data_IF_771185470196
#
_entry.id   IF_771185470196
#
_cell.length_a   1.000
_cell.length_b   1.000
_cell.length_c   1.000
_cell.angle_alpha   90.00
_cell.angle_beta   90.00
_cell.angle_gamma   90.00
#
_symmetry.space_group_name_H-M   'P 1'
#
loop_
_entity.id
_entity.type
_entity.pdbx_description
1 polymer ?
#
# COMPACT_ATOMS: atom_id res chain seq x y z
N UNK A 1 30.02 -31.62 -12.35
CA UNK A 1 28.24 -31.94 -11.58
C UNK A 1 28.31 -31.42 -10.30
N UNK A 2 27.74 -30.58 -9.99
CA UNK A 2 26.40 -30.67 -9.24
C UNK A 2 26.22 -29.27 -8.52
N UNK A 3 25.02 -28.18 -8.84
CA UNK A 3 24.97 -26.92 -8.77
C UNK A 3 24.00 -27.01 -7.10
N UNK A 4 24.67 -25.21 -6.72
CA UNK A 4 23.85 -24.72 -5.97
C UNK A 4 24.70 -23.53 -5.96
N UNK A 5 23.95 -22.50 -6.20
CA UNK A 5 23.87 -21.05 -5.91
C UNK A 5 22.18 -20.71 -6.85
N UNK A 6 21.67 -19.81 -6.25
CA UNK A 6 21.19 -18.95 -4.59
C UNK A 6 20.21 -19.31 -4.23
N UNK A 7 19.25 -19.60 -3.48
CA UNK A 7 18.25 -19.73 -2.94
C UNK A 7 18.30 -18.54 -1.80
N UNK A 8 18.62 -17.31 -1.96
CA UNK A 8 18.62 -16.09 -0.87
C UNK A 8 18.71 -15.25 -1.74
N UNK A 9 18.18 -14.53 -3.10
CA UNK A 9 18.00 -13.73 -3.86
C UNK A 9 16.71 -12.93 -2.77
N UNK A 10 16.76 -11.58 -2.08
CA UNK A 10 15.78 -10.29 -2.27
C UNK A 10 14.77 -10.64 -1.39
N UNK A 11 15.22 -10.17 0.05
CA UNK A 11 14.38 -9.27 0.63
C UNK A 11 15.56 -7.99 1.22
N UNK A 12 15.86 -7.08 0.25
CA UNK A 12 16.16 -6.15 0.58
C UNK A 12 14.81 -4.66 0.24
N UNK A 13 13.29 -5.55 0.83
CA UNK A 13 12.12 -4.44 0.76
C UNK A 13 12.20 -3.67 2.24
N UNK A 14 12.95 -2.25 1.71
CA UNK A 14 12.37 -1.16 2.39
C UNK A 14 10.94 -1.73 3.15
N UNK A 15 11.03 -1.35 4.64
CA UNK A 15 9.71 -1.63 5.48
C UNK A 15 8.93 -0.85 4.90
N UNK A 16 8.10 -0.35 4.17
CA UNK A 16 7.39 0.28 3.93
C UNK A 16 5.80 -0.47 4.23
N UNK A 17 4.71 0.31 4.51
CA UNK A 17 3.47 0.04 4.42
C UNK A 17 2.56 -1.10 3.95
N UNK A 18 2.87 -0.09 2.59
CA UNK A 18 2.46 -1.28 1.54
C UNK A 18 2.66 -3.02 0.97
N UNK A 19 3.99 -2.95 1.21
CA UNK A 19 4.81 -4.01 1.44
C UNK A 19 4.17 -4.83 2.78
N UNK A 20 4.57 -4.55 3.79
CA UNK A 20 3.84 -5.25 4.76
C UNK A 20 2.64 -5.66 4.39
N UNK A 21 1.14 -4.56 3.61
CA UNK A 21 0.12 -5.08 3.87
C UNK A 21 -0.21 -6.19 2.42
N UNK A 22 0.93 -6.08 1.45
CA UNK A 22 0.98 -6.79 0.12
C UNK A 22 1.36 -8.32 0.79
N UNK A 23 2.59 -8.59 2.16
CA UNK A 23 2.58 -9.70 2.49
C UNK A 23 1.76 -10.49 3.07
N UNK A 24 1.07 -9.42 4.14
CA UNK A 24 0.28 -10.07 4.78
C UNK A 24 -1.15 -10.32 4.18
N UNK A 25 -1.76 -10.27 3.28
CA UNK A 25 -2.83 -10.24 1.81
C UNK A 25 -1.95 -11.86 1.35
N UNK A 26 -1.21 -11.64 0.88
CA UNK A 26 -0.43 -13.04 -0.05
C UNK A 26 -0.81 -14.26 0.74
N UNK A 27 -0.18 -14.21 1.99
CA UNK A 27 -0.53 -15.54 2.96
C UNK A 27 -2.04 -15.58 3.52
N UNK A 28 -2.73 -14.96 3.59
CA UNK A 28 -4.08 -14.76 3.90
C UNK A 28 -5.48 -15.13 2.84
N UNK A 29 -4.81 -14.23 1.96
CA UNK A 29 -6.15 -14.32 1.03
C UNK A 29 -6.47 -15.60 0.40
N UNK A 30 -6.59 -16.95 0.56
CA UNK A 30 -7.24 -17.79 0.57
C UNK A 30 -8.15 -18.71 1.20
N UNK A 31 -7.71 -17.82 2.33
CA UNK A 31 -8.51 -18.20 3.55
C UNK A 31 -9.82 -17.80 3.93
N UNK A 32 -9.72 -16.15 2.91
CA UNK A 32 -10.69 -15.49 3.56
C UNK A 32 -12.45 -15.69 2.69
N UNK A 33 -13.03 -15.53 3.80
CA UNK A 33 -14.46 -15.59 3.53
C UNK A 33 -15.13 -14.45 2.68
N UNK A 34 -16.08 -14.69 2.05
CA UNK A 34 -16.64 -13.52 1.10
C UNK A 34 -17.10 -12.43 1.88
N UNK A 35 -17.56 -12.14 3.32
CA UNK A 35 -17.72 -10.93 3.80
C UNK A 35 -16.30 -10.48 4.19
N UNK A 36 -15.58 -11.19 4.55
CA UNK A 36 -14.09 -10.43 4.80
C UNK A 36 -13.21 -10.08 3.20
N UNK A 37 -13.51 -10.33 2.27
CA UNK A 37 -13.18 -10.08 0.82
C UNK A 37 -14.16 -8.73 0.79
N UNK A 38 -15.40 -8.80 0.81
CA UNK A 38 -15.90 -7.38 1.24
C UNK A 38 -15.46 -6.29 1.96
N UNK A 39 -15.57 -6.49 2.88
CA UNK A 39 -14.98 -5.76 3.86
C UNK A 39 -13.22 -5.42 3.27
N UNK A 40 -12.19 -5.91 2.55
CA UNK A 40 -11.04 -5.86 1.86
C UNK A 40 -11.62 -4.80 1.13
N UNK A 41 -12.11 -4.83 -0.01
CA UNK A 41 -12.71 -4.02 -0.90
C UNK A 41 -13.45 -2.83 -1.07
N UNK A 42 -13.63 -2.46 0.68
CA UNK A 42 -14.08 -1.20 0.96
C UNK A 42 -13.15 -0.44 0.86
N UNK A 43 -11.84 -1.23 1.21
CA UNK A 43 -9.85 -0.20 1.02
C UNK A 43 -9.91 0.59 0.15
N UNK A 44 -10.51 0.44 -0.88
CA UNK A 44 -9.89 1.40 -2.02
C UNK A 44 -11.22 2.90 -1.97
N UNK A 45 -12.41 2.80 -1.43
CA UNK A 45 -12.91 3.72 -0.84
C UNK A 45 -12.52 4.60 -0.06
N UNK A 46 -11.62 4.22 1.17
CA UNK A 46 -11.00 4.27 1.95
C UNK A 46 -9.66 5.06 1.53
N UNK A 47 -8.94 4.90 0.41
CA UNK A 47 -7.67 5.05 -0.25
C UNK A 47 -7.91 6.28 -0.69
N UNK A 48 -9.37 6.24 -1.29
CA UNK A 48 -9.67 7.92 -2.33
C UNK A 48 -9.83 8.89 -1.32
N UNK A 49 -10.08 8.23 -0.12
CA UNK A 49 -10.74 9.35 0.71
C UNK A 49 -9.45 10.03 1.65
N UNK A 50 -8.54 9.33 1.71
CA UNK A 50 -7.22 9.78 2.32
C UNK A 50 -6.23 10.38 0.81
N UNK A 51 -6.57 9.89 -0.14
CA UNK A 51 -5.78 10.41 -1.18
C UNK A 51 -6.37 12.42 -1.48
N UNK A 52 -7.54 12.02 -1.12
CA UNK A 52 -8.06 13.81 -1.33
C UNK A 52 -7.82 14.35 0.10
N UNK A 53 -7.51 13.79 1.43
CA UNK A 53 -7.40 14.46 2.71
C UNK A 53 -5.87 14.97 2.07
N UNK A 54 -4.82 14.32 1.43
CA UNK A 54 -3.57 13.87 1.50
C UNK A 54 -3.10 15.49 0.84
N UNK A 55 -3.89 15.50 -0.34
CA UNK A 55 -3.90 16.27 -1.22
C UNK A 55 -4.34 17.82 -0.90
N UNK A 56 -5.61 18.00 -0.08
CA UNK A 56 -5.50 19.31 0.95
C UNK A 56 -4.85 19.61 1.88
N UNK A 57 -3.46 18.42 2.61
CA UNK A 57 -2.83 19.13 3.53
C UNK A 57 -1.69 19.52 2.73
N UNK A 58 -1.26 19.09 1.71
CA UNK A 58 -0.25 19.71 0.91
C UNK A 58 -0.39 20.75 -0.42
N UNK A 59 -1.45 21.05 -0.27
CA UNK A 59 -1.93 21.93 -0.79
C UNK A 59 -2.15 23.24 0.64
N UNK A 60 -2.57 22.92 1.34
CA UNK A 60 -2.55 23.79 2.56
C UNK A 60 -0.66 24.15 3.27
N UNK A 61 -0.25 23.28 3.26
CA UNK A 61 1.32 23.38 3.11
C UNK A 61 1.89 24.13 2.35
N UNK A 62 2.08 23.98 1.02
CA UNK A 62 2.03 24.88 0.08
C UNK A 62 1.38 26.55 0.45
N UNK A 63 0.34 26.82 0.88
CA UNK A 63 -0.11 28.06 0.65
C UNK A 63 0.85 28.95 2.01
N UNK A 64 0.97 28.08 3.18
CA UNK A 64 1.46 28.67 4.21
C UNK A 64 3.20 28.82 3.87
N UNK A 65 3.61 27.75 3.35
CA UNK A 65 4.92 28.17 2.75
C UNK A 65 5.01 29.32 1.70
N UNK A 66 3.71 29.21 0.51
CA UNK A 66 3.84 30.68 -0.29
C UNK A 66 3.35 31.98 0.28
N UNK A 67 2.50 31.85 1.89
CA UNK A 67 2.34 32.98 2.30
C UNK A 67 3.80 33.62 3.51
N UNK A 68 4.69 32.60 3.23
CA UNK A 68 5.17 33.20 4.38
C UNK A 68 6.33 34.13 3.47
N UNK A 69 6.30 35.43 4.53
CA UNK A 69 7.18 36.49 4.22
C UNK A 69 8.48 36.65 5.44
N UNK A 70 8.55 35.78 6.00
CA UNK A 70 9.74 35.71 6.87
C UNK A 70 10.43 33.98 6.52
N UNK A 71 11.97 34.05 6.44
CA UNK A 71 12.10 32.66 5.86
C UNK A 71 12.42 31.59 6.84
N UNK A 72 10.73 31.24 7.05
CA UNK A 72 10.78 30.73 8.21
C UNK A 72 10.41 28.98 8.41
N UNK A 73 9.52 29.04 7.17
CA UNK A 73 8.62 27.38 6.81
C UNK A 73 9.76 26.33 7.12
N UNK A 74 11.17 26.54 6.24
CA UNK A 74 12.30 25.71 6.35
C UNK A 74 13.34 26.00 6.43
N UNK A 75 13.55 26.61 7.93
CA UNK A 75 15.05 26.78 8.15
C UNK A 75 15.92 25.65 8.52
N UNK A 76 15.30 24.97 8.84
CA UNK A 76 16.37 23.75 8.89
C UNK A 76 16.37 22.56 8.03
N UNK A 77 17.52 22.20 7.34
CA UNK A 77 17.81 21.80 6.33
C UNK A 77 16.97 20.20 5.81
N UNK A 78 16.70 19.73 7.61
CA UNK A 78 15.69 18.56 7.60
C UNK A 78 14.22 18.92 7.52
N UNK A 79 13.97 19.99 7.57
CA UNK A 79 12.48 19.74 7.61
C UNK A 79 11.53 19.70 5.95
N UNK A 80 12.37 20.40 5.09
CA UNK A 80 11.77 20.29 3.85
C UNK A 80 11.66 18.20 3.62
N UNK A 81 13.08 17.68 3.75
CA UNK A 81 13.10 16.34 3.32
C UNK A 81 12.29 15.11 3.95
N UNK A 82 12.26 15.74 5.20
CA UNK A 82 11.23 15.16 6.01
C UNK A 82 9.74 15.55 6.01
N UNK A 83 9.57 16.23 5.10
CA UNK A 83 7.91 16.66 5.19
C UNK A 83 7.65 15.70 3.43
N UNK A 84 8.70 15.61 3.05
CA UNK A 84 8.58 15.03 1.58
C UNK A 84 8.63 13.68 1.67
N UNK A 85 9.32 13.17 2.45
CA UNK A 85 9.57 11.53 3.21
C UNK A 85 7.78 11.38 3.90
N UNK A 86 7.69 11.46 4.48
CA UNK A 86 5.94 12.16 5.42
C UNK A 86 5.33 11.46 4.13
N UNK A 87 4.89 12.87 3.78
CA UNK A 87 4.14 12.35 2.18
C UNK A 87 4.18 11.20 1.40
N UNK A 88 5.51 10.67 1.47
CA UNK A 88 5.72 9.99 0.53
C UNK A 88 4.91 8.53 0.73
N UNK A 89 5.83 8.37 2.53
CA UNK A 89 5.18 7.49 3.44
C UNK A 89 3.73 7.20 3.31
N UNK A 90 2.75 8.28 3.30
CA UNK A 90 1.02 8.29 3.58
C UNK A 90 0.60 7.77 1.75
N UNK A 91 1.68 8.18 0.72
CA UNK A 91 1.29 7.73 -0.90
C UNK A 91 1.16 6.50 -0.73
N UNK A 92 2.61 5.61 0.01
CA UNK A 92 2.70 4.28 -0.13
C UNK A 92 1.44 3.69 0.61
N UNK A 93 1.00 3.88 1.82
CA UNK A 93 0.76 3.56 2.37
C UNK A 93 -1.49 3.65 1.59
N UNK A 94 -2.04 4.72 0.54
CA UNK A 94 -2.51 4.80 -0.06
C UNK A 94 -2.30 3.71 -0.99
N UNK A 95 -1.53 3.53 -1.69
CA UNK A 95 -1.24 2.74 -2.52
C UNK A 95 -1.66 1.10 -2.33
N UNK A 96 -0.82 0.74 -1.23
CA UNK A 96 -1.35 -0.41 -0.49
C UNK A 96 -2.41 -0.79 -0.22
N UNK A 97 -3.72 0.19 -0.02
CA UNK A 97 -4.97 0.12 0.10
C UNK A 97 -5.56 0.18 -1.22
N UNK A 98 -5.46 0.76 -1.96
CA UNK A 98 -5.75 0.13 -3.42
C UNK A 98 -5.63 -1.07 -3.72
N UNK A 99 -4.54 -1.29 -3.30
CA UNK A 99 -3.56 -2.67 -4.07
C UNK A 99 -4.76 -3.95 -3.61
N UNK A 100 -5.03 -3.96 -2.45
CA UNK A 100 -5.87 -5.26 -1.40
C UNK A 100 -7.23 -4.90 -1.72
N UNK A 101 -7.92 -3.85 -1.65
CA UNK A 101 -9.02 -3.34 -2.28
C UNK A 101 -9.25 -3.99 -3.76
N UNK A 102 -8.32 -3.43 -4.44
CA UNK A 102 -8.48 -4.15 -6.16
C UNK A 102 -8.88 -5.48 -5.76
N UNK A 103 -7.35 -6.16 -5.44
CA UNK A 103 -7.45 -7.77 -5.51
C UNK A 103 -8.07 -8.48 -4.51
N UNK A 104 -9.21 -7.78 -3.80
CA UNK A 104 -10.14 -8.41 -3.11
C UNK A 104 -12.09 -8.28 -3.92
N UNK A 105 -11.82 -7.30 -4.50
CA UNK A 105 -12.88 -7.28 -5.17
C UNK A 105 -12.75 -7.96 -6.73
N UNK A 106 -11.76 -8.24 -7.51
CA UNK A 106 -11.09 -8.88 -8.68
C UNK A 106 -12.05 -10.64 -8.19
N UNK A 107 -11.38 -11.15 -6.62
CA UNK A 107 -11.27 -12.16 -5.78
C UNK A 107 -13.43 -12.46 -6.05
N UNK A 108 -13.85 -11.83 -5.71
CA UNK A 108 -15.49 -11.16 -5.01
C UNK A 108 -15.88 -11.63 -6.83
N UNK A 109 -15.43 -10.98 -7.51
CA UNK A 109 -15.95 -10.74 -9.11
C UNK A 109 -16.07 -11.92 -9.78
N UNK A 110 -14.92 -13.09 -9.58
CA UNK A 110 -14.26 -14.19 -10.84
C UNK A 110 -13.83 -15.02 -9.48
N UNK A 111 -14.64 -15.79 -8.84
CA UNK A 111 -14.05 -16.25 -8.15
C UNK A 111 -14.12 -17.75 -8.53
N UNK A 112 -14.31 -18.18 -9.38
CA UNK A 112 -14.06 -19.36 -10.25
C UNK A 112 -12.34 -19.43 -10.63
N UNK A 113 -11.38 -18.23 -11.11
CA UNK A 113 -10.43 -18.55 -11.13
C UNK A 113 -9.35 -18.63 -9.62
N UNK A 114 -9.97 -18.34 -8.92
CA UNK A 114 -9.30 -18.21 -7.53
C UNK A 114 -9.05 -19.67 -6.89
N UNK A 115 -10.78 -20.15 -7.30
CA UNK A 115 -10.98 -21.82 -6.86
C UNK A 115 -10.32 -22.38 -7.82
N UNK A 116 -10.38 -22.36 -9.05
CA UNK A 116 -9.14 -23.25 -9.51
C UNK A 116 -7.96 -23.44 -9.40
N UNK A 117 -7.30 -22.42 -9.22
CA UNK A 117 -6.06 -22.26 -8.24
C UNK A 117 -5.43 -23.17 -6.85
N UNK A 118 -6.58 -22.93 -6.30
CA UNK A 118 -6.94 -23.93 -4.97
C UNK A 118 -6.73 -25.24 -5.61
N UNK A 119 -7.47 -25.64 -5.78
CA UNK A 119 -8.04 -26.82 -6.57
C UNK A 119 -6.63 -27.47 -7.34
N UNK A 120 -6.11 -27.23 -7.96
CA UNK A 120 -4.80 -27.23 -9.43
C UNK A 120 -3.35 -27.33 -8.40
N UNK A 121 -3.86 -26.87 -6.83
CA UNK A 121 -2.28 -26.26 -5.68
C UNK A 121 -2.90 -27.40 -4.26
N UNK A 122 -3.63 -27.84 -4.27
CA UNK A 122 -3.98 -29.19 -3.22
C UNK A 122 -3.41 -28.98 -1.88
N UNK A 123 -3.94 -28.36 -1.53
CA UNK A 123 -3.16 -27.81 0.29
C UNK A 123 -4.51 -28.20 0.63
N UNK A 124 -4.63 -29.84 1.24
CA UNK A 124 -5.69 -30.15 2.20
C UNK A 124 -5.21 -29.79 3.91
#
# INVERSE_FOLDING_TARGET
>A
MSAAQPVDQAIDEVCVPSNVMWQLWERTKDSLSNPELEWFAQATEQAQTEARNLRDVAMGIGCLVASDTQSGAFQDKHNLPQLLFSLSAQLDTITGMIEIGSAANDRLRMPELYQRFKDAHGRG
#
